data_IF_655247154280
#
_entry.id   IF_655247154280
#
_cell.length_a   1.000
_cell.length_b   1.000
_cell.length_c   1.000
_cell.angle_alpha   90.00
_cell.angle_beta   90.00
_cell.angle_gamma   90.00
#
_symmetry.space_group_name_H-M   'P 1'
#
loop_
_entity.id
_entity.type
_entity.pdbx_description
1 polymer ?
#
# COMPACT_ATOMS: atom_id res chain seq x y z
N UNK A 1 -14.15 3.21 1.75
CA UNK A 1 -13.13 3.29 2.48
C UNK A 1 -13.00 3.94 4.09
N UNK A 2 -12.08 3.20 4.55
CA UNK A 2 -11.61 3.02 5.98
C UNK A 2 -10.21 2.59 6.31
N UNK A 3 -9.68 3.21 7.09
CA UNK A 3 -8.42 2.47 7.28
C UNK A 3 -8.38 1.51 7.62
N UNK A 4 -7.47 0.09 7.46
CA UNK A 4 -7.67 -1.11 7.33
C UNK A 4 -7.83 -1.78 8.78
N UNK A 5 -6.78 -0.60 9.77
CA UNK A 5 -7.15 -1.35 10.98
C UNK A 5 -8.26 -1.28 11.77
N UNK A 6 -9.21 -0.48 11.48
CA UNK A 6 -10.89 0.10 11.48
C UNK A 6 -12.02 -0.86 10.88
N UNK A 7 -11.17 -1.42 10.14
CA UNK A 7 -12.03 -2.74 8.96
C UNK A 7 -13.65 -2.98 10.16
N UNK A 8 -12.82 -4.09 10.92
CA UNK A 8 -13.48 -4.79 11.30
C UNK A 8 -14.19 -4.46 12.17
N UNK A 9 -14.31 -3.19 13.36
CA UNK A 9 -14.98 -2.56 13.99
C UNK A 9 -16.17 -1.59 13.53
N UNK A 10 -16.21 -1.04 11.83
CA UNK A 10 -17.11 -0.79 11.17
C UNK A 10 -17.66 -1.80 10.60
N UNK A 11 -17.47 -3.09 10.12
CA UNK A 11 -18.05 -4.54 9.19
C UNK A 11 -18.71 -4.41 10.72
N UNK A 12 -18.73 -4.84 12.50
CA UNK A 12 -19.83 -5.30 13.34
C UNK A 12 -20.71 -4.40 13.14
N UNK A 13 -21.19 -3.40 12.92
CA UNK A 13 -22.13 -2.65 13.11
C UNK A 13 -22.89 -2.91 11.90
N UNK A 14 -22.60 -3.68 10.45
CA UNK A 14 -23.26 -3.97 9.42
C UNK A 14 -24.42 -5.44 9.96
N UNK A 15 -25.38 -5.25 9.64
CA UNK A 15 -26.54 -6.56 10.22
C UNK A 15 -27.05 -6.78 8.50
N UNK A 16 -26.87 -6.42 7.78
CA UNK A 16 -27.21 -6.74 6.59
C UNK A 16 -26.31 -7.91 5.39
N UNK A 17 -27.01 -8.99 5.11
CA UNK A 17 -25.87 -9.52 4.41
C UNK A 17 -25.40 -9.30 3.21
N UNK A 18 -24.11 -9.20 3.11
CA UNK A 18 -23.24 -9.22 2.04
C UNK A 18 -23.21 -10.07 1.43
N UNK A 19 -23.64 -11.02 1.32
CA UNK A 19 -23.60 -12.34 0.36
C UNK A 19 -23.83 -11.95 -1.19
N UNK A 20 -24.92 -11.20 -1.47
CA UNK A 20 -25.01 -11.46 -2.45
C UNK A 20 -25.30 -9.59 -3.21
N UNK A 21 -23.99 -9.13 -2.44
CA UNK A 21 -23.41 -7.42 -2.59
C UNK A 21 -22.08 -7.61 -3.70
N UNK A 22 -22.26 -6.78 -4.45
CA UNK A 22 -20.77 -6.01 -4.81
C UNK A 22 -20.20 -5.07 -4.09
N UNK A 23 -18.50 -5.73 -3.66
CA UNK A 23 -18.02 -5.15 -2.73
C UNK A 23 -17.24 -4.40 -3.78
N UNK A 24 -16.69 -3.27 -3.63
CA UNK A 24 -15.67 -2.39 -3.87
C UNK A 24 -14.73 -1.76 -3.41
N UNK A 25 -13.52 -2.21 -2.67
CA UNK A 25 -12.50 -1.73 -1.69
C UNK A 25 -11.67 -0.47 -2.30
N UNK A 26 -11.57 0.28 -1.90
CA UNK A 26 -10.36 1.81 -1.91
C UNK A 26 -9.35 1.54 -0.70
N UNK A 27 -9.76 0.13 0.13
CA UNK A 27 -9.00 0.10 1.30
C UNK A 27 -7.18 0.17 0.87
N UNK A 28 -6.17 0.29 1.49
CA UNK A 28 -4.75 0.43 1.04
C UNK A 28 -4.05 0.21 1.92
N UNK A 29 -4.74 -1.11 2.61
CA UNK A 29 -4.21 -1.92 3.77
C UNK A 29 -4.04 -3.55 3.71
N UNK A 30 -3.84 -4.24 4.90
CA UNK A 30 -4.37 -5.40 5.15
C UNK A 30 -4.74 -5.44 6.36
N UNK A 31 -5.81 -6.83 6.77
CA UNK A 31 -6.45 -6.52 8.36
C UNK A 31 -5.44 -7.05 9.09
N UNK A 32 -5.10 -5.90 10.18
CA UNK A 32 -3.92 -6.49 11.11
C UNK A 32 -4.16 -8.05 11.64
N UNK A 33 -5.10 -8.14 12.31
CA UNK A 33 -5.30 -9.11 13.42
C UNK A 33 -4.89 -10.66 12.67
N UNK A 34 -5.40 -10.86 11.28
CA UNK A 34 -5.68 -11.86 10.40
C UNK A 34 -4.62 -11.88 9.49
N UNK A 35 -3.90 -10.92 9.17
CA UNK A 35 -3.29 -10.73 8.22
C UNK A 35 -3.44 -11.51 6.60
N UNK A 36 -5.10 -10.93 6.67
CA UNK A 36 -5.55 -10.98 5.42
C UNK A 36 -5.69 -9.71 4.29
N UNK A 37 -5.71 -10.22 3.50
CA UNK A 37 -5.94 -8.93 2.51
C UNK A 37 -7.70 -8.50 2.47
N UNK A 38 -8.16 -7.40 2.41
CA UNK A 38 -9.35 -6.64 2.32
C UNK A 38 -10.35 -7.58 1.25
N UNK A 39 -10.00 -8.01 0.12
CA UNK A 39 -10.70 -9.01 -0.76
C UNK A 39 -11.16 -10.21 0.05
N UNK A 40 -9.66 -11.35 0.46
CA UNK A 40 -9.84 -12.57 0.94
C UNK A 40 -10.89 -12.35 2.49
N UNK A 41 -10.12 -11.30 3.07
CA UNK A 41 -11.27 -10.79 4.08
C UNK A 41 -12.71 -11.08 3.77
N UNK A 42 -13.05 -10.34 3.07
CA UNK A 42 -14.71 -10.55 2.60
C UNK A 42 -15.23 -11.63 1.51
N UNK A 43 -14.68 -11.79 1.42
CA UNK A 43 -14.98 -13.49 0.65
C UNK A 43 -14.89 -14.83 1.79
N UNK A 44 -13.97 -14.72 2.94
CA UNK A 44 -13.98 -15.92 3.92
C UNK A 44 -15.31 -15.31 4.81
N UNK A 45 -15.03 -14.32 5.52
CA UNK A 45 -16.21 -13.84 6.68
C UNK A 45 -17.36 -13.49 6.05
N UNK A 46 -17.65 -13.05 4.93
CA UNK A 46 -18.99 -12.54 4.73
C UNK A 46 -19.61 -13.65 3.52
N UNK A 47 -19.04 -14.43 3.11
CA UNK A 47 -19.34 -15.42 2.15
C UNK A 47 -19.43 -14.50 0.87
N UNK A 48 -18.64 -13.44 0.38
CA UNK A 48 -19.08 -12.86 -0.75
C UNK A 48 -18.12 -13.15 -1.98
N UNK A 49 -19.01 -13.71 -2.91
CA UNK A 49 -18.07 -14.78 -4.20
C UNK A 49 -16.77 -13.62 -4.71
N UNK A 50 -15.67 -13.80 -4.85
CA UNK A 50 -14.32 -13.64 -5.16
C UNK A 50 -14.54 -12.85 -6.41
N UNK A 51 -15.57 -13.23 -6.98
CA UNK A 51 -15.97 -12.72 -8.67
C UNK A 51 -16.82 -11.37 -8.48
N UNK A 52 -17.09 -11.19 -6.78
CA UNK A 52 -17.83 -10.00 -6.85
C UNK A 52 -17.61 -9.01 -5.60
N UNK A 53 -16.00 -9.12 -5.67
CA UNK A 53 -15.39 -8.34 -5.03
C UNK A 53 -14.01 -7.71 -6.22
N UNK A 54 -14.42 -6.58 -6.15
CA UNK A 54 -13.50 -5.22 -6.71
C UNK A 54 -12.48 -4.40 -6.05
N UNK A 55 -11.04 -4.07 -6.39
CA UNK A 55 -9.92 -3.19 -5.39
C UNK A 55 -9.95 -2.22 -6.88
N UNK A 56 -9.53 -0.79 -5.97
CA UNK A 56 -8.85 0.35 -6.80
C UNK A 56 -7.76 0.10 -6.34
N UNK A 57 -6.64 0.31 -7.29
CA UNK A 57 -5.71 0.56 -7.01
C UNK A 57 -5.24 2.29 -8.09
N UNK A 58 -3.57 2.23 -7.86
CA UNK A 58 -3.57 3.40 -9.01
C UNK A 58 -2.99 4.65 -8.27
N UNK A 59 -2.21 5.74 -8.88
CA UNK A 59 -2.01 6.94 -8.00
C UNK A 59 -2.82 7.92 -8.15
N UNK A 60 -4.05 8.00 -6.94
CA UNK A 60 -5.03 8.90 -6.78
C UNK A 60 -5.23 9.48 -5.58
N UNK A 61 -4.51 10.59 -5.36
CA UNK A 61 -4.62 10.99 -4.21
C UNK A 61 -6.31 11.76 -3.86
N UNK A 62 -6.71 11.39 -2.93
CA UNK A 62 -8.30 11.82 -2.80
C UNK A 62 -8.28 13.29 -2.73
N UNK A 63 -7.38 14.33 -1.72
CA UNK A 63 -7.22 15.58 -2.41
C UNK A 63 -6.72 16.13 -3.75
N UNK A 64 -6.33 15.65 -4.78
CA UNK A 64 -5.87 16.04 -5.74
C UNK A 64 -7.09 15.98 -7.14
N UNK A 65 -8.02 14.45 -6.52
CA UNK A 65 -8.95 14.25 -7.08
C UNK A 65 -10.18 15.64 -7.08
N UNK A 66 -10.19 15.84 -5.31
CA UNK A 66 -11.17 16.51 -5.09
C UNK A 66 -11.37 18.06 -5.64
N UNK A 67 -9.77 18.52 -6.29
CA UNK A 67 -9.13 19.47 -7.20
C UNK A 67 -8.72 19.51 -8.30
N UNK A 68 -9.71 18.36 -8.92
CA UNK A 68 -9.99 18.03 -10.45
C UNK A 68 -8.94 18.07 -11.30
N UNK A 69 -8.13 17.08 -10.62
CA UNK A 69 -6.83 16.72 -11.00
C UNK A 69 -6.80 16.07 -11.61
N UNK A 70 -6.08 15.44 -13.30
CA UNK A 70 -6.11 14.14 -14.10
C UNK A 70 -5.80 13.22 -12.78
N UNK A 71 -6.70 12.40 -12.92
CA UNK A 71 -6.00 11.26 -12.00
C UNK A 71 -6.15 9.82 -12.46
N UNK A 72 -5.61 8.43 -12.60
CA UNK A 72 -5.68 7.53 -13.01
C UNK A 72 -5.65 6.24 -12.18
N UNK A 73 -6.97 5.81 -12.18
CA UNK A 73 -7.03 4.19 -11.09
C UNK A 73 -7.23 2.90 -12.09
N UNK A 74 -7.14 1.51 -11.25
CA UNK A 74 -7.32 0.28 -11.72
C UNK A 74 -8.02 0.11 -10.91
N UNK A 75 -9.02 -0.55 -11.69
CA UNK A 75 -10.13 -1.87 -11.16
C UNK A 75 -9.65 -2.98 -11.45
N UNK A 76 -9.55 -4.02 -10.40
CA UNK A 76 -9.45 -5.44 -10.32
C UNK A 76 -10.24 -5.92 -9.67
N UNK A 77 -10.37 -6.74 -10.51
CA UNK A 77 -11.83 -7.69 -10.18
C UNK A 77 -11.51 -9.25 -10.79
N UNK A 78 -11.61 -10.29 -10.04
CA UNK A 78 -11.44 -11.57 -11.19
C UNK A 78 -12.18 -11.65 -12.05
N UNK A 79 -13.65 -11.61 -12.46
CA UNK A 79 -14.13 -11.27 -12.94
C UNK A 79 -14.68 -10.04 -13.97
N UNK A 80 -13.25 -10.00 -15.15
CA UNK A 80 -13.44 -8.81 -15.73
C UNK A 80 -14.38 -8.04 -16.32
N UNK A 81 -15.10 -8.66 -16.78
CA UNK A 81 -16.95 -7.61 -17.04
C UNK A 81 -17.14 -7.13 -15.77
N UNK A 82 -17.20 -7.57 -14.51
CA UNK A 82 -17.88 -6.71 -13.17
C UNK A 82 -16.85 -5.57 -13.31
N UNK A 83 -15.14 -5.63 -13.87
CA UNK A 83 -14.57 -5.03 -13.06
C UNK A 83 -14.95 -3.56 -14.44
N UNK A 84 -14.90 -3.86 -15.62
CA UNK A 84 -15.58 -2.38 -16.27
C UNK A 84 -16.62 -2.41 -16.85
N UNK A 85 -17.98 -3.07 -16.28
CA UNK A 85 -19.16 -2.45 -15.30
C UNK A 85 -18.84 -1.51 -14.43
N UNK A 86 -18.28 -1.23 -13.59
CA UNK A 86 -18.12 -0.39 -12.12
C UNK A 86 -17.01 0.52 -13.20
N UNK A 87 -16.01 0.43 -13.69
CA UNK A 87 -15.18 1.52 -14.18
C UNK A 87 -15.79 2.01 -15.16
N UNK A 88 -16.98 1.66 -15.61
CA UNK A 88 -17.63 2.75 -16.54
C UNK A 88 -18.19 4.31 -15.59
N UNK A 89 -18.65 3.57 -14.41
CA UNK A 89 -19.84 4.39 -13.15
C UNK A 89 -18.34 5.45 -12.71
N UNK A 90 -17.02 5.02 -12.40
CA UNK A 90 -16.48 6.02 -11.92
C UNK A 90 -15.49 7.24 -13.23
N UNK A 91 -15.75 6.79 -14.60
CA UNK A 91 -15.12 7.88 -15.53
C UNK A 91 -15.78 8.56 -16.12
N UNK A 92 -14.71 9.74 -15.88
CA UNK A 92 -15.17 11.51 -15.64
C UNK A 92 -14.11 11.95 -16.98
N UNK A 93 -13.91 13.54 -16.76
CA UNK A 93 -13.06 14.02 -17.50
C UNK A 93 -12.10 14.21 -16.70
N UNK A 94 -11.63 14.18 -15.51
CA UNK A 94 -10.55 14.33 -14.44
C UNK A 94 -10.11 12.94 -14.01
N UNK A 95 -10.89 11.62 -14.11
CA UNK A 95 -10.56 10.65 -13.71
C UNK A 95 -10.66 9.52 -14.90
N UNK A 96 -9.42 9.09 -15.36
CA UNK A 96 -9.56 7.80 -15.95
C UNK A 96 -9.62 6.73 -15.66
N UNK A 97 -9.72 5.66 -15.97
CA UNK A 97 -9.59 4.16 -15.35
C UNK A 97 -9.21 2.92 -16.53
N UNK A 98 -8.32 1.78 -15.84
CA UNK A 98 -8.37 0.62 -16.50
C UNK A 98 -9.17 -0.53 -15.96
N UNK A 99 -9.09 -1.52 -16.57
CA UNK A 99 -9.17 -3.10 -15.69
C UNK A 99 -8.00 -3.96 -15.74
N UNK A 100 -7.91 -4.90 -14.77
CA UNK A 100 -7.47 -5.71 -14.92
C UNK A 100 -8.14 -7.30 -13.99
N UNK A 101 -7.49 -8.09 -14.00
CA UNK A 101 -7.61 -9.29 -12.78
C UNK A 101 -6.99 -9.57 -11.46
N UNK A 102 -5.94 -8.59 -11.45
CA UNK A 102 -4.93 -8.85 -10.35
C UNK A 102 -5.04 -8.01 -9.37
N UNK A 103 -6.70 -8.72 -8.35
CA UNK A 103 -6.76 -8.30 -7.05
C UNK A 103 -5.32 -8.30 -6.26
N UNK A 104 -5.32 -9.48 -5.40
CA UNK A 104 -4.18 -9.99 -4.81
C UNK A 104 -2.83 -8.86 -5.12
N UNK A 105 -2.23 -9.12 -6.67
CA UNK A 105 -1.00 -7.85 -6.26
C UNK A 105 -1.69 -6.69 -5.96
N UNK A 106 -1.93 -6.32 -6.78
CA UNK A 106 -2.92 -4.35 -6.05
C UNK A 106 -3.07 -4.41 -4.97
N UNK A 107 -3.61 -5.18 -4.25
CA UNK A 107 -3.83 -5.18 -2.64
C UNK A 107 -2.25 -4.75 -2.40
N UNK A 108 -1.76 -6.13 -2.38
CA UNK A 108 -0.27 -5.93 -1.93
C UNK A 108 0.73 -5.00 -2.28
N UNK A 109 0.83 -4.32 -3.44
CA UNK A 109 1.46 -3.11 -3.69
C UNK A 109 0.93 -2.06 -2.85
N UNK A 110 0.03 -1.89 -3.23
CA UNK A 110 -0.64 -0.50 -2.33
C UNK A 110 -0.31 -0.52 -0.80
N UNK A 111 -0.33 -2.53 0.03
CA UNK A 111 0.37 -1.78 1.45
C UNK A 111 1.95 -1.74 0.95
N UNK A 112 2.82 -1.94 0.28
CA UNK A 112 4.24 -2.04 0.12
C UNK A 112 4.02 -0.67 -0.23
N UNK A 113 3.82 -0.04 -1.17
CA UNK A 113 4.22 1.62 -1.50
C UNK A 113 4.08 2.48 -0.11
N UNK A 114 3.09 1.77 0.53
CA UNK A 114 3.02 2.40 1.63
C UNK A 114 3.74 2.85 2.62
N UNK A 115 4.46 1.01 2.92
CA UNK A 115 5.90 0.65 3.55
C UNK A 115 6.90 1.67 3.15
N UNK A 116 7.04 1.52 1.65
CA UNK A 116 8.08 2.26 1.12
C UNK A 116 8.50 4.08 1.18
N UNK A 117 7.15 4.57 1.20
CA UNK A 117 6.79 5.89 1.63
C UNK A 117 6.94 6.32 2.58
N UNK A 118 7.38 5.35 4.12
CA UNK A 118 7.80 5.36 5.46
C UNK A 118 9.60 5.75 5.17
N UNK A 119 10.04 4.95 4.30
CA UNK A 119 11.76 4.96 4.39
C UNK A 119 11.82 6.23 2.97
N UNK A 120 11.43 6.19 2.39
CA UNK A 120 11.34 7.58 1.34
C UNK A 120 11.22 9.07 2.30
N UNK A 121 10.47 8.79 3.24
CA UNK A 121 10.28 9.76 4.22
C UNK A 121 11.63 9.81 5.41
N UNK A 122 11.54 8.99 5.84
CA UNK A 122 13.20 8.70 6.70
C UNK A 122 13.95 9.36 6.17
N UNK A 123 14.64 8.65 5.09
CA UNK A 123 16.15 9.19 4.22
C UNK A 123 15.31 11.15 3.60
N UNK A 124 14.31 11.58 3.09
CA UNK A 124 14.18 12.83 3.19
C UNK A 124 14.28 13.46 4.33
N UNK A 125 13.98 13.02 5.89
CA UNK A 125 13.98 13.36 6.91
C UNK A 125 15.55 13.89 7.48
N UNK A 126 16.33 12.53 6.78
CA UNK A 126 17.94 12.73 6.80
C UNK A 126 18.58 13.27 5.70
N UNK A 127 17.87 14.31 4.79
CA UNK A 127 18.77 14.84 4.15
C UNK A 127 18.82 14.13 2.53
N UNK A 128 18.81 13.20 2.71
CA UNK A 128 19.04 12.24 1.27
C UNK A 128 18.22 12.67 -0.23
N UNK A 129 19.29 13.32 -1.04
CA UNK A 129 18.86 13.96 -1.92
C UNK A 129 18.35 13.26 -3.51
N UNK A 130 17.51 13.72 -4.14
CA UNK A 130 16.61 12.91 -5.12
C UNK A 130 17.26 12.00 -5.97
N UNK A 131 18.91 12.31 -5.94
CA UNK A 131 19.79 11.07 -6.65
C UNK A 131 19.23 10.01 -5.59
N UNK A 132 19.70 9.55 -4.92
CA UNK A 132 19.41 8.52 -3.99
C UNK A 132 17.89 8.13 -3.75
N UNK A 133 17.05 8.69 -3.69
CA UNK A 133 15.53 8.51 -3.78
C UNK A 133 14.90 7.68 -5.33
N UNK A 134 15.73 8.31 -6.26
CA UNK A 134 15.63 7.53 -7.38
C UNK A 134 16.24 5.71 -7.37
N UNK A 135 17.23 5.89 -7.17
CA UNK A 135 17.86 4.55 -6.43
C UNK A 135 17.12 4.03 -5.91
N UNK A 136 17.01 4.33 -4.43
CA UNK A 136 15.77 3.78 -3.60
C UNK A 136 14.55 3.14 -4.26
N UNK A 137 13.67 3.52 -5.72
CA UNK A 137 12.30 3.79 -5.90
C UNK A 137 13.07 2.89 -6.73
N UNK A 138 14.00 2.39 -7.63
CA UNK A 138 14.40 1.15 -8.44
C UNK A 138 14.27 0.10 -7.81
N UNK A 139 14.95 0.03 -6.10
CA UNK A 139 15.01 -1.28 -5.32
C UNK A 139 13.90 -1.68 -5.01
N UNK A 140 13.03 -0.30 -4.39
CA UNK A 140 11.84 -0.80 -3.93
C UNK A 140 10.92 -1.42 -5.02
N UNK A 141 11.13 -0.93 -6.13
CA UNK A 141 9.83 -1.82 -7.18
C UNK A 141 10.59 -2.91 -7.33
N UNK A 142 11.99 -3.32 -7.14
CA UNK A 142 12.32 -4.89 -7.69
C UNK A 142 11.89 -5.61 -6.26
N UNK A 143 12.22 -4.84 -5.47
CA UNK A 143 11.06 -5.78 -3.96
C UNK A 143 10.26 -6.27 -4.07
N UNK A 144 8.95 -5.01 -4.62
CA UNK A 144 7.78 -5.84 -4.65
C UNK A 144 7.96 -6.44 -5.39
N UNK A 145 7.82 -6.34 -7.11
CA UNK A 145 7.95 -7.54 -7.87
C UNK A 145 8.34 -8.80 -7.19
N UNK A 146 9.78 -8.98 -6.97
CA UNK A 146 9.95 -10.39 -6.02
C UNK A 146 8.83 -10.99 -4.88
N UNK A 147 8.39 -10.05 -4.08
CA UNK A 147 7.56 -10.45 -2.85
C UNK A 147 5.83 -10.63 -3.91
N UNK A 148 5.50 -9.96 -4.97
CA UNK A 148 4.44 -10.20 -5.53
C UNK A 148 4.24 -11.57 -6.73
N UNK A 149 5.35 -11.44 -7.16
CA UNK A 149 5.67 -13.03 -7.75
C UNK A 149 5.94 -14.37 -6.85
N UNK A 150 6.23 -14.24 -5.50
CA UNK A 150 6.32 -15.11 -4.79
C UNK A 150 4.80 -15.81 -3.87
N UNK A 151 4.13 -14.91 -3.21
CA UNK A 151 2.55 -14.54 -2.91
C UNK A 151 1.44 -15.10 -3.92
N UNK A 152 1.69 -14.63 -5.27
CA UNK A 152 0.82 -15.25 -6.36
C UNK A 152 1.36 -15.04 -7.68
N UNK A 153 1.51 -16.07 -8.40
CA UNK A 153 2.80 -16.17 -9.42
C UNK A 153 1.91 -15.61 -10.91
N UNK A 154 1.37 -14.71 -10.59
CA UNK A 154 0.64 -13.94 -11.87
C UNK A 154 2.09 -12.68 -12.60
N UNK A 155 2.07 -13.27 -13.96
CA UNK A 155 3.00 -11.95 -14.72
C UNK A 155 2.58 -10.87 -14.43
N UNK A 156 3.17 -10.09 -14.40
CA UNK A 156 2.68 -8.81 -13.90
C UNK A 156 3.87 -7.18 -14.71
N UNK A 157 3.36 -6.49 -15.79
CA UNK A 157 4.55 -5.46 -15.85
C UNK A 157 4.13 -4.46 -14.07
N UNK A 158 5.42 -4.47 -13.64
CA UNK A 158 5.65 -3.65 -12.46
C UNK A 158 5.98 -2.69 -12.77
N UNK A 159 6.11 -2.13 -14.07
CA UNK A 159 6.51 -0.47 -14.46
C UNK A 159 4.92 0.36 -14.53
N UNK A 160 4.09 -0.65 -14.63
CA UNK A 160 2.02 -0.11 -14.60
C UNK A 160 2.10 0.87 -13.63
N UNK A 161 0.85 2.03 -14.08
CA UNK A 161 0.68 3.03 -13.18
C UNK A 161 0.44 2.38 -11.81
N UNK A 162 -0.67 1.26 -11.62
CA UNK A 162 -1.28 0.81 -10.35
C UNK A 162 -0.19 0.26 -9.31
N UNK A 163 1.43 -0.12 -9.72
CA UNK A 163 2.72 -0.50 -9.20
C UNK A 163 3.25 0.76 -9.27
N UNK A 164 4.18 1.13 -9.84
CA UNK A 164 5.12 1.91 -9.98
C UNK A 164 4.82 3.21 -10.15
N UNK A 165 3.63 3.68 -10.88
CA UNK A 165 3.25 4.80 -10.64
C UNK A 165 2.61 4.95 -9.06
N UNK A 166 1.91 4.60 -8.34
CA UNK A 166 1.11 4.50 -7.20
C UNK A 166 2.56 4.29 -6.52
N UNK A 167 3.75 3.86 -6.49
CA UNK A 167 4.69 3.87 -5.48
C UNK A 167 5.20 5.32 -5.06
N UNK A 168 5.53 6.04 -7.29
CA UNK A 168 5.81 7.27 -6.93
C UNK A 168 5.69 8.22 -6.41
N UNK A 169 4.20 8.36 -6.58
CA UNK A 169 3.13 9.72 -6.31
C UNK A 169 3.40 9.33 -4.26
N UNK A 170 3.02 8.36 -4.20
CA UNK A 170 3.51 8.14 -2.49
C UNK A 170 4.69 8.31 -1.96
N UNK A 171 5.40 8.17 -2.66
CA UNK A 171 6.95 8.57 -1.82
C UNK A 171 7.43 9.81 -2.57
N UNK A 172 6.86 10.37 -3.31
CA UNK A 172 7.24 12.24 -3.56
C UNK A 172 6.11 12.97 -3.13
N UNK A 173 5.26 12.49 -3.27
CA UNK A 173 3.90 13.73 -2.74
C UNK A 173 4.00 14.20 -1.42
N UNK A 174 3.70 15.42 -0.93
CA UNK A 174 3.70 16.10 -0.03
C UNK A 174 2.22 15.19 0.56
N UNK A 175 0.98 14.82 -0.12
CA UNK A 175 -0.08 14.81 0.79
C UNK A 175 0.23 13.08 1.15
N UNK A 176 1.12 12.36 0.88
CA UNK A 176 1.56 11.25 1.66
C UNK A 176 1.72 10.89 3.24
N UNK A 177 0.90 10.47 3.44
CA UNK A 177 1.06 10.42 5.12
C UNK A 177 2.14 9.98 5.73
N UNK A 178 2.15 8.48 4.90
CA UNK A 178 3.36 7.62 5.49
C UNK A 178 4.50 8.48 5.13
N UNK A 179 4.86 9.35 4.38
CA UNK A 179 6.11 9.88 3.30
C UNK A 179 6.53 11.04 4.78
N UNK A 180 5.14 11.93 5.52
CA UNK A 180 5.55 12.63 6.02
C UNK A 180 5.57 11.57 7.63
N UNK A 181 5.12 10.74 7.99
CA UNK A 181 5.31 10.11 9.43
C UNK A 181 7.07 9.56 9.20
N UNK A 182 7.16 8.98 8.08
CA UNK A 182 8.68 8.64 7.75
C UNK A 182 9.74 10.01 7.94
N UNK A 183 9.20 11.03 7.60
CA UNK A 183 9.92 12.14 7.66
C UNK A 183 10.14 12.89 9.23
N UNK A 184 9.29 12.40 9.96
CA UNK A 184 9.34 13.25 11.42
C UNK A 184 10.84 12.11 11.98
N UNK A 185 10.17 10.53 11.98
CA UNK A 185 11.35 9.96 12.56
C UNK A 185 12.61 10.21 11.75
N UNK A 186 12.84 10.24 10.51
CA UNK A 186 14.13 11.01 9.64
C UNK A 186 14.75 11.97 10.39
N UNK A 187 14.13 12.95 11.34
CA UNK A 187 14.44 14.03 11.79
C UNK A 187 14.71 14.46 13.19
N UNK A 188 14.48 12.64 14.16
CA UNK A 188 14.85 12.28 15.18
C UNK A 188 13.82 12.68 16.10
N UNK A 189 12.14 12.59 15.18
CA UNK A 189 11.29 12.09 16.72
C UNK A 189 11.33 10.46 16.85
N UNK A 190 10.93 9.85 17.96
CA UNK A 190 10.26 8.80 18.17
C UNK A 190 9.04 8.34 17.34
N UNK A 191 9.32 7.41 17.09
CA UNK A 191 7.63 6.38 16.69
C UNK A 191 6.50 6.73 17.38
N UNK A 192 6.68 6.81 18.41
CA UNK A 192 5.70 7.16 19.68
C UNK A 192 4.99 8.58 19.31
N UNK A 193 6.21 9.81 19.70
CA UNK A 193 5.74 11.27 19.19
C UNK A 193 5.20 11.05 17.86
N UNK A 194 6.05 10.38 16.75
CA UNK A 194 5.50 10.66 15.26
C UNK A 194 3.93 10.47 15.02
N UNK A 195 3.72 9.26 15.93
CA UNK A 195 2.33 9.02 15.61
C UNK A 195 1.41 10.03 16.48
N UNK A 196 1.68 10.16 17.30
CA UNK A 196 0.95 10.95 18.04
C UNK A 196 0.40 12.30 17.41
N UNK A 197 1.73 12.95 16.71
CA UNK A 197 1.84 14.22 15.92
C UNK A 197 0.59 13.70 14.50
N UNK A 198 0.70 12.49 14.33
CA UNK A 198 -0.22 12.82 12.71
C UNK A 198 -2.41 12.76 13.56
N UNK A 199 -2.51 13.26 12.54
CA UNK A 199 -4.07 13.20 13.02
C UNK A 199 -4.84 12.63 12.03
N UNK A 200 -3.91 11.44 11.30
CA UNK A 200 -4.75 10.61 10.72
C UNK A 200 -3.50 9.45 10.52
N UNK A 201 -3.75 7.75 10.72
CA UNK A 201 -3.11 6.85 10.66
C UNK A 201 -2.20 6.41 9.82
N UNK A 202 -0.28 6.71 9.60
CA UNK A 202 0.05 5.89 8.60
C UNK A 202 -0.07 4.66 8.69
N UNK A 203 -0.70 4.06 7.52
CA UNK A 203 -0.85 2.68 6.98
C UNK A 203 0.11 1.48 7.01
N UNK A 204 1.09 2.40 6.58
CA UNK A 204 2.54 1.52 6.40
C UNK A 204 3.20 1.38 7.37
N UNK A 205 2.72 2.15 8.97
CA UNK A 205 3.18 1.12 9.92
C UNK A 205 2.16 -0.10 10.67
N UNK A 206 1.08 -0.56 10.08
CA UNK A 206 0.97 -1.60 10.50
C UNK A 206 1.17 -2.56 9.49
N UNK A 207 1.35 -1.97 8.02
CA UNK A 207 1.93 -3.00 6.40
C UNK A 207 3.08 -3.69 7.02
N UNK A 208 3.75 -2.61 7.26
CA UNK A 208 4.90 -3.03 7.80
C UNK A 208 5.25 -4.34 8.61
N UNK A 209 4.65 -4.82 9.83
CA UNK A 209 4.05 -5.79 10.23
C UNK A 209 3.66 -7.02 9.95
N UNK A 210 2.68 -6.78 9.26
CA UNK A 210 1.61 -7.93 8.56
C UNK A 210 2.34 -8.00 7.37
N UNK A 211 2.95 -7.40 6.72
CA UNK A 211 4.11 -8.13 5.58
C UNK A 211 4.91 -8.93 5.82
N UNK A 212 5.86 -8.55 6.52
CA UNK A 212 6.57 -9.24 7.93
C UNK A 212 6.24 -10.78 8.17
N UNK A 213 4.96 -10.37 8.95
CA UNK A 213 4.82 -12.02 9.10
C UNK A 213 4.34 -12.68 8.02
N UNK A 214 3.82 -12.51 7.39
CA UNK A 214 3.06 -12.76 5.88
C UNK A 214 4.54 -13.04 5.04
N UNK A 215 5.68 -12.89 4.72
CA UNK A 215 7.00 -13.21 4.65
C UNK A 215 7.44 -14.26 5.17
N UNK A 216 7.00 -14.50 6.31
CA UNK A 216 7.90 -15.73 6.87
C UNK A 216 7.46 -17.14 6.25
N UNK A 217 5.96 -17.03 5.67
CA UNK A 217 5.96 -18.24 4.95
C UNK A 217 6.58 -18.36 3.14
N UNK A 218 7.09 -17.10 2.62
CA UNK A 218 7.49 -16.99 1.74
C UNK A 218 9.24 -16.71 1.52
N UNK A 219 9.44 -16.72 2.74
CA UNK A 219 11.03 -16.13 2.81
C UNK A 219 11.30 -14.99 1.50
N UNK A 220 11.00 -14.25 1.46
CA UNK A 220 12.15 -13.47 0.28
C UNK A 220 12.94 -12.68 0.42
N UNK A 221 13.35 -12.52 0.04
CA UNK A 221 14.61 -11.31 0.78
C UNK A 221 13.95 -10.12 0.35
N UNK A 222 13.54 -9.11 1.50
CA UNK A 222 13.20 -7.61 1.92
C UNK A 222 13.81 -6.76 2.60
N UNK A 223 14.97 -6.20 1.89
CA UNK A 223 16.04 -5.66 2.72
C UNK A 223 15.14 -4.28 3.00
N UNK A 224 14.88 -3.61 2.04
CA UNK A 224 14.02 -2.42 2.58
C UNK A 224 12.29 -2.41 3.84
N UNK A 225 11.91 -3.93 3.72
CA UNK A 225 10.99 -3.60 4.65
C UNK A 225 12.08 -4.40 5.85
N UNK A 226 12.54 -4.69 6.00
CA UNK A 226 13.41 -5.56 7.44
C UNK A 226 14.21 -4.18 7.61
N UNK A 227 14.85 -3.31 7.08
CA UNK A 227 15.26 -1.98 7.44
C UNK A 227 14.30 -1.36 8.56
N UNK A 228 12.93 -1.06 7.78
CA UNK A 228 11.89 -0.56 8.07
C UNK A 228 11.45 -1.05 9.60
N UNK A 229 11.08 -2.52 9.60
CA UNK A 229 10.57 -3.08 10.44
C UNK A 229 11.33 -2.82 11.96
N UNK A 230 12.69 -3.37 11.45
CA UNK A 230 13.89 -2.97 12.89
C UNK A 230 13.86 -1.56 13.52
N UNK A 231 13.19 -0.45 12.59
CA UNK A 231 13.23 0.80 13.20
C UNK A 231 11.64 1.05 13.88
N UNK A 232 10.93 0.48 13.29
CA UNK A 232 9.40 0.50 13.98
C UNK A 232 9.49 -0.14 15.42
N UNK A 233 9.57 -1.61 15.12
CA UNK A 233 9.42 -1.94 15.96
C UNK A 233 10.27 -2.94 17.09
N UNK A 234 11.95 -2.70 16.55
CA UNK A 234 12.49 -2.96 17.64
C UNK A 234 13.82 -2.20 17.72
N UNK A 235 12.98 -0.54 17.34
CA UNK A 235 14.05 0.76 18.15
C UNK A 235 15.11 0.86 17.60
N UNK A 236 15.94 0.27 16.32
CA UNK A 236 16.89 0.42 15.65
C UNK A 236 16.88 2.03 15.51
N UNK A 237 18.09 2.25 15.27
CA UNK A 237 18.67 3.62 14.99
C UNK A 237 18.57 4.12 13.35
N UNK A 238 17.81 5.07 13.19
CA UNK A 238 17.43 5.23 11.88
C UNK A 238 18.35 5.73 11.11
N UNK A 239 19.42 6.09 11.69
CA UNK A 239 21.16 6.65 10.66
C UNK A 239 21.68 5.09 10.40
N UNK A 240 21.73 4.38 11.19
CA UNK A 240 22.26 3.09 11.35
C UNK A 240 21.65 2.30 10.39
N UNK A 241 20.37 2.10 10.63
CA UNK A 241 20.00 0.98 9.47
C UNK A 241 19.81 1.58 8.29
N UNK A 242 19.30 2.89 7.94
CA UNK A 242 19.65 3.46 6.63
C UNK A 242 21.12 3.64 5.83
N UNK A 243 21.67 3.67 6.45
CA UNK A 243 23.01 3.67 6.38
C UNK A 243 23.62 1.86 5.90
N UNK A 244 23.04 0.90 6.71
CA UNK A 244 23.28 -0.44 5.85
C UNK A 244 22.88 -1.00 5.22
N UNK A 245 21.36 -0.44 5.04
CA UNK A 245 20.35 -0.72 3.73
C UNK A 245 21.26 -0.08 2.60
N UNK A 246 21.45 1.37 2.57
CA UNK A 246 22.39 2.16 1.26
C UNK A 246 23.65 1.08 0.80
N UNK A 247 24.02 0.21 1.56
CA UNK A 247 25.15 -1.06 1.00
C UNK A 247 24.50 -1.66 0.36
N UNK A 248 23.10 -2.25 0.70
CA UNK A 248 22.44 -3.43 -0.11
C UNK A 248 22.04 -2.85 -1.52
N UNK A 249 21.90 -1.64 -2.02
CA UNK A 249 21.58 -1.46 -3.21
C UNK A 249 22.46 -1.27 -4.18
N UNK A 250 22.04 -1.68 -5.15
CA UNK A 250 22.53 -1.33 -7.22
C UNK A 250 22.94 -0.34 -7.39
#
# INVERSE_FOLDING_TARGET
>A
ATPSPFLKQHLMKVTTSMQDKFIISAIKGIVPDENMLVADYFAEYYNVPIDNIAVIGGPCHAEEIALERLSYITLACPNIENARAFSSVFKNQYLNNSCCKDVTGIEYASVLKNVYAIVAGICHGMKYGDNFLAVFICNAIEEMRNFLTAVHGLERDVTDSVYLGDLLVTAYSRFSRNRTFGTMIGKGYSVKIAQLEMEMIAEGYYGTKCIREINEKYKVNMPILDTLYSILYEKKSPTTAIRQLTETFK
#
